data_IF_226851323932
#
_entry.id   IF_226851323932
#
_cell.length_a   1.000
_cell.length_b   1.000
_cell.length_c   1.000
_cell.angle_alpha   90.00
_cell.angle_beta   90.00
_cell.angle_gamma   90.00
#
_symmetry.space_group_name_H-M   'P 1'
#
loop_
_entity.id
_entity.type
_entity.pdbx_description
1 polymer ?
#
# COMPACT_ATOMS: atom_id res chain seq x y z
N UNK A 1 14.40 -2.10 21.89
CA UNK A 1 14.34 -0.52 22.23
C UNK A 1 12.37 -0.30 22.02
N UNK A 2 11.92 0.02 22.94
CA UNK A 2 10.76 0.32 23.18
C UNK A 2 10.67 1.84 22.65
N UNK A 3 9.61 2.58 22.08
CA UNK A 3 8.99 4.06 21.01
C UNK A 3 8.00 4.46 22.58
N UNK A 4 8.25 5.76 22.11
CA UNK A 4 7.26 6.26 23.32
C UNK A 4 5.90 5.90 23.71
N UNK A 5 5.26 5.38 22.96
CA UNK A 5 3.78 4.74 22.72
C UNK A 5 3.79 3.66 23.32
N UNK A 6 4.84 2.47 23.84
CA UNK A 6 4.19 1.49 24.29
C UNK A 6 4.49 0.30 23.74
N UNK A 7 4.25 0.77 22.05
CA UNK A 7 4.63 -0.36 21.08
C UNK A 7 5.92 -0.97 21.01
N UNK A 8 5.95 -2.52 21.60
CA UNK A 8 6.24 -3.68 21.20
C UNK A 8 6.89 -3.01 19.58
N UNK A 9 8.25 -2.89 18.87
CA UNK A 9 9.15 -2.49 17.96
C UNK A 9 9.32 -4.18 17.63
N UNK A 10 8.29 -5.06 16.97
CA UNK A 10 8.70 -6.43 17.31
C UNK A 10 9.75 -6.96 16.86
N UNK A 11 10.68 -7.52 17.86
CA UNK A 11 11.58 -8.09 17.28
C UNK A 11 11.43 -8.92 16.03
N UNK A 12 12.21 -8.57 15.07
CA UNK A 12 11.81 -9.92 13.62
C UNK A 12 12.34 -11.19 14.48
N UNK A 13 11.35 -12.14 14.63
CA UNK A 13 11.66 -13.38 15.02
C UNK A 13 12.61 -14.23 13.85
N UNK A 14 12.57 -13.42 12.68
CA UNK A 14 13.46 -14.87 11.31
C UNK A 14 12.32 -15.30 10.62
N UNK A 15 11.39 -15.23 10.78
CA UNK A 15 9.75 -16.31 10.41
C UNK A 15 9.80 -15.33 8.90
N UNK A 16 9.49 -15.80 7.90
CA UNK A 16 9.06 -15.34 6.80
C UNK A 16 7.74 -14.89 6.97
N UNK A 17 7.10 -14.08 7.06
CA UNK A 17 5.71 -13.94 6.77
C UNK A 17 4.78 -14.39 6.04
N UNK A 18 3.80 -15.18 6.43
CA UNK A 18 3.38 -15.69 5.42
C UNK A 18 2.03 -14.83 4.61
N UNK A 19 1.57 -15.14 3.37
CA UNK A 19 0.79 -14.42 2.39
C UNK A 19 -0.15 -13.74 2.97
N UNK A 20 -1.07 -14.32 4.07
CA UNK A 20 -2.30 -14.01 4.90
C UNK A 20 -1.36 -12.74 6.18
N UNK A 21 -0.55 -13.20 6.26
CA UNK A 21 -0.08 -12.01 7.84
C UNK A 21 0.61 -10.76 6.72
N UNK A 22 0.98 -10.74 5.45
CA UNK A 22 1.40 -9.31 4.96
C UNK A 22 0.08 -8.91 4.44
N UNK A 23 -0.81 -9.40 3.96
CA UNK A 23 -2.21 -8.74 4.17
C UNK A 23 -2.95 -8.23 5.28
N UNK A 24 -2.82 -8.53 6.13
CA UNK A 24 -3.34 -8.17 7.94
C UNK A 24 -2.26 -7.24 8.24
N UNK A 25 -1.05 -7.39 7.92
CA UNK A 25 -0.39 -6.43 8.62
C UNK A 25 -0.06 -5.26 7.50
N UNK A 26 -0.58 -5.19 6.52
CA UNK A 26 -1.22 -4.14 5.19
C UNK A 26 -2.61 -3.49 5.68
N UNK A 27 -3.56 -4.56 5.99
CA UNK A 27 -4.57 -4.16 6.58
C UNK A 27 -4.58 -2.93 7.56
N UNK A 28 -4.02 -3.73 8.70
CA UNK A 28 -3.71 -3.60 10.43
C UNK A 28 -2.88 -1.61 9.79
N UNK A 29 -1.63 -1.52 8.76
CA UNK A 29 -1.27 -0.12 8.76
C UNK A 29 -2.12 1.07 8.13
N UNK A 30 -3.26 0.41 7.46
CA UNK A 30 -3.82 1.47 6.95
C UNK A 30 -5.07 1.53 7.81
N UNK A 31 -5.53 0.60 8.41
CA UNK A 31 -6.71 0.84 9.59
C UNK A 31 -6.09 1.83 10.54
N UNK A 32 -5.24 1.94 10.83
CA UNK A 32 -4.34 2.52 12.07
C UNK A 32 -4.41 4.28 12.38
N UNK A 33 -5.01 4.56 10.90
CA UNK A 33 -5.01 6.31 10.66
C UNK A 33 -6.11 6.20 9.58
N UNK A 34 -7.05 5.05 9.39
CA UNK A 34 -7.72 5.79 8.02
C UNK A 34 -9.00 6.86 8.70
N UNK A 35 -9.03 7.62 7.34
CA UNK A 35 -8.75 7.54 6.12
C UNK A 35 -7.75 8.79 5.84
N UNK A 36 -6.85 9.12 6.66
CA UNK A 36 -5.99 10.11 6.52
C UNK A 36 -4.60 9.86 5.95
N UNK A 37 -4.23 8.34 6.45
CA UNK A 37 -2.46 7.96 6.26
C UNK A 37 -3.16 7.41 4.56
N UNK A 38 -4.13 6.64 4.40
CA UNK A 38 -4.37 6.07 3.16
C UNK A 38 -4.30 7.27 2.33
N UNK A 39 -5.04 8.04 2.16
CA UNK A 39 -5.33 9.39 1.53
C UNK A 39 -4.26 10.12 0.92
N UNK A 40 -3.52 10.03 2.42
CA UNK A 40 -2.18 10.44 2.00
C UNK A 40 -1.31 9.72 1.31
N UNK A 41 -0.87 8.25 1.39
CA UNK A 41 -0.41 7.36 0.73
C UNK A 41 -0.96 7.17 -0.97
N UNK A 42 -1.99 7.65 -1.21
CA UNK A 42 -2.81 7.60 -2.42
C UNK A 42 -2.45 9.31 -3.59
N UNK A 43 -2.40 10.02 -2.52
CA UNK A 43 -2.50 11.45 -3.23
C UNK A 43 -0.67 11.83 -3.45
N UNK A 44 0.34 11.02 -2.35
CA UNK A 44 1.77 10.97 -3.07
C UNK A 44 1.62 10.41 -4.38
N UNK A 45 1.26 9.03 -3.91
CA UNK A 45 1.16 8.06 -5.64
C UNK A 45 0.91 8.67 -7.03
N UNK A 46 -0.19 9.61 -6.42
CA UNK A 46 -1.13 10.49 -7.53
C UNK A 46 -0.06 11.51 -8.29
N UNK A 47 0.34 12.62 -7.05
CA UNK A 47 1.34 13.41 -7.53
C UNK A 47 2.77 12.93 -8.13
N UNK A 48 3.30 11.94 -7.62
CA UNK A 48 4.60 11.05 -8.18
C UNK A 48 4.34 10.91 -10.06
N UNK A 49 2.77 10.20 -9.93
CA UNK A 49 2.30 10.19 -11.53
C UNK A 49 2.21 10.97 -12.34
N UNK A 50 1.70 12.22 -11.83
CA UNK A 50 1.37 13.42 -12.31
C UNK A 50 2.58 14.31 -12.80
N UNK A 51 3.88 13.89 -11.84
CA UNK A 51 5.14 14.92 -12.18
C UNK A 51 5.81 14.00 -13.34
N UNK A 52 5.27 12.99 -13.63
CA UNK A 52 6.33 11.96 -14.78
C UNK A 52 7.26 11.25 -14.06
N UNK A 53 6.89 10.65 -12.79
CA UNK A 53 7.62 9.73 -12.32
C UNK A 53 7.42 8.49 -13.35
N UNK A 54 8.87 8.00 -13.80
CA UNK A 54 8.82 6.50 -14.71
C UNK A 54 8.21 5.35 -13.58
N UNK A 55 8.56 5.62 -12.68
CA UNK A 55 7.95 4.10 -11.51
C UNK A 55 8.40 4.55 -10.58
N UNK A 56 7.34 3.85 -9.11
CA UNK A 56 7.21 4.41 -7.47
C UNK A 56 7.84 3.05 -7.14
N UNK A 57 8.85 3.04 -6.22
CA UNK A 57 9.25 1.65 -5.67
C UNK A 57 9.11 2.23 -4.10
N UNK A 58 9.14 1.18 -3.36
CA UNK A 58 9.14 1.41 -2.07
C UNK A 58 9.41 2.37 -1.47
N UNK A 59 11.45 2.32 -2.02
CA UNK A 59 12.41 3.43 -1.12
C UNK A 59 11.97 4.59 -1.48
N UNK A 60 11.49 5.21 -2.88
CA UNK A 60 11.27 7.10 -3.09
C UNK A 60 9.46 6.70 -1.82
N UNK A 61 9.00 6.62 -1.62
CA UNK A 61 7.46 7.29 -1.05
C UNK A 61 8.46 8.09 0.34
N UNK A 62 9.40 7.41 1.09
CA UNK A 62 9.79 8.70 2.07
C UNK A 62 10.20 9.84 1.72
N UNK A 63 10.92 9.82 0.00
CA UNK A 63 11.66 10.92 -0.04
C UNK A 63 10.68 11.98 -1.18
N UNK A 64 9.37 10.96 -1.61
CA UNK A 64 8.20 11.66 -2.11
C UNK A 64 7.58 12.56 -1.03
N UNK A 65 7.53 12.09 0.30
CA UNK A 65 6.79 12.19 1.30
C UNK A 65 7.55 13.46 1.76
N UNK A 66 9.22 13.96 2.30
CA UNK A 66 9.54 14.53 2.13
C UNK A 66 9.56 15.71 1.19
N UNK A 67 10.16 15.60 0.07
CA UNK A 67 9.47 16.56 -0.92
C UNK A 67 8.24 17.19 -1.12
N UNK A 68 7.18 16.31 -0.77
CA UNK A 68 5.62 17.07 -0.30
C UNK A 68 5.87 18.13 1.10
N UNK A 69 7.00 18.38 1.82
CA UNK A 69 6.92 19.10 2.84
C UNK A 69 6.10 17.97 4.08
N UNK A 70 5.81 17.10 4.05
CA UNK A 70 5.25 16.53 5.74
C UNK A 70 6.16 16.73 6.35
N UNK A 71 5.94 16.41 7.81
CA UNK A 71 6.67 16.95 8.84
C UNK A 71 7.49 15.33 8.79
N UNK A 72 8.64 15.44 9.07
CA UNK A 72 9.56 14.19 9.35
C UNK A 72 8.98 13.10 10.01
N UNK A 73 7.74 13.58 11.15
CA UNK A 73 7.63 12.17 12.22
C UNK A 73 6.53 11.19 10.89
N UNK A 74 5.58 12.00 10.10
CA UNK A 74 4.64 12.01 9.25
C UNK A 74 5.27 11.11 8.00
N UNK A 75 6.82 12.10 7.39
CA UNK A 75 7.50 10.96 6.45
C UNK A 75 7.73 9.69 6.69
N UNK A 76 8.15 9.28 7.89
CA UNK A 76 8.94 7.83 8.56
C UNK A 76 7.58 6.66 8.20
N UNK A 77 6.09 7.18 8.44
CA UNK A 77 4.87 6.38 7.94
C UNK A 77 5.03 5.64 6.95
N UNK A 78 5.94 6.50 6.02
CA UNK A 78 6.48 5.78 4.52
C UNK A 78 7.62 5.24 4.24
N UNK A 79 8.18 4.63 5.56
CA UNK A 79 9.14 3.86 5.57
C UNK A 79 8.85 2.75 5.52
N UNK A 80 7.81 2.14 4.65
CA UNK A 80 7.15 1.00 4.07
C UNK A 80 8.67 -0.45 4.13
N UNK A 81 8.48 -1.87 4.81
CA UNK A 81 9.12 -2.72 3.83
C UNK A 81 8.25 -3.19 2.64
N UNK A 82 9.42 -4.14 2.51
CA UNK A 82 8.91 -5.24 0.88
C UNK A 82 7.32 -5.93 0.78
N UNK A 83 7.01 -6.13 2.12
CA UNK A 83 5.87 -6.98 2.29
C UNK A 83 4.67 -5.94 2.40
N UNK A 84 5.32 -4.89 2.97
CA UNK A 84 3.78 -3.98 2.78
C UNK A 84 4.01 -3.38 2.27
N UNK A 85 4.68 -2.94 0.89
CA UNK A 85 4.39 -2.20 -0.08
C UNK A 85 3.69 -3.10 -1.55
N UNK A 86 4.13 -4.33 -1.54
CA UNK A 86 3.79 -5.45 -1.97
C UNK A 86 2.69 -5.33 -1.63
N UNK A 87 1.50 -5.60 -0.95
CA UNK A 87 0.20 -5.34 -0.75
C UNK A 87 -0.52 -4.19 -0.65
N UNK A 88 0.24 -3.03 0.21
CA UNK A 88 -0.50 -1.63 -0.10
C UNK A 88 -1.09 -1.56 -1.43
N UNK A 89 0.78 -1.51 -2.42
CA UNK A 89 0.80 -0.98 -4.41
C UNK A 89 -0.61 -2.08 -4.77
N UNK A 90 -1.23 -3.24 -4.57
CA UNK A 90 -2.03 -3.95 -5.22
C UNK A 90 -3.54 -3.19 -4.82
N UNK A 91 -3.61 -2.66 -3.90
CA UNK A 91 -5.02 -2.08 -2.85
C UNK A 91 -5.17 -0.45 -3.57
N UNK A 92 -4.08 0.19 -3.99
CA UNK A 92 -3.17 1.39 -4.31
C UNK A 92 -4.12 1.18 -6.03
N UNK A 93 -3.53 0.21 -6.90
CA UNK A 93 -4.10 -0.10 -8.15
C UNK A 93 -5.73 -0.22 -8.19
N UNK A 94 -6.78 -1.04 -7.46
CA UNK A 94 -7.90 -1.64 -6.98
C UNK A 94 -8.50 -0.36 -6.81
N UNK A 95 -7.92 0.69 -6.22
CA UNK A 95 -8.64 1.81 -5.60
C UNK A 95 -8.54 3.23 -7.04
N UNK A 96 -7.33 2.81 -7.13
CA UNK A 96 -6.76 3.99 -8.18
C UNK A 96 -6.60 2.82 -9.83
N UNK A 97 -7.01 3.11 -10.39
CA UNK A 97 -6.50 2.42 -11.70
C UNK A 97 -5.08 3.31 -12.56
N UNK A 98 -5.53 4.52 -12.50
CA UNK A 98 -4.54 5.35 -13.60
C UNK A 98 -3.21 4.94 -12.89
N UNK A 99 -2.66 4.64 -11.58
CA UNK A 99 -1.57 4.56 -10.75
C UNK A 99 -0.73 3.09 -11.67
N UNK A 100 -1.18 2.02 -12.53
CA UNK A 100 -0.79 1.42 -13.26
C UNK A 100 0.18 2.00 -13.97
N UNK A 101 -0.12 3.18 -14.10
CA UNK A 101 0.97 4.21 -14.94
C UNK A 101 2.65 4.11 -14.37
N UNK A 102 2.64 3.98 -13.26
CA UNK A 102 4.19 3.87 -12.15
C UNK A 102 3.73 3.38 -11.33
N UNK A 103 3.17 2.38 -11.00
CA UNK A 103 3.11 0.88 -10.04
C UNK A 103 3.07 -0.16 -10.45
N UNK A 104 3.81 -1.02 -10.12
CA UNK A 104 4.05 -2.33 -11.47
C UNK A 104 4.60 -3.55 -10.38
N UNK A 105 3.20 -4.35 -9.37
CA UNK A 105 3.39 -4.66 -8.50
C UNK A 105 4.08 -5.87 -9.28
N UNK A 106 5.25 -6.72 -8.49
CA UNK A 106 5.56 -8.09 -9.03
C UNK A 106 4.38 -9.04 -8.72
N UNK A 107 4.00 -9.69 -9.65
CA UNK A 107 3.15 -11.52 -9.75
C UNK A 107 3.79 -12.02 -8.56
N UNK A 108 3.16 -12.65 -7.42
CA UNK A 108 3.35 -13.52 -6.37
C UNK A 108 2.26 -14.16 -6.41
N UNK A 109 2.38 -15.44 -6.83
CA UNK A 109 1.52 -16.62 -6.83
C UNK A 109 0.82 -16.97 -5.97
N UNK A 110 1.57 -16.99 -4.23
CA UNK A 110 0.91 -16.88 -2.98
C UNK A 110 -0.43 -15.80 -2.63
N UNK A 111 0.03 -14.68 -3.13
CA UNK A 111 -0.68 -13.44 -3.05
C UNK A 111 -2.05 -13.26 -4.45
N UNK A 112 -1.78 -13.97 -5.58
CA UNK A 112 -2.69 -13.35 -6.86
C UNK A 112 -3.02 -15.05 -7.56
N UNK A 113 -2.53 -15.89 -6.69
CA UNK A 113 -3.82 -17.40 -7.40
C UNK A 113 -4.98 -17.41 -7.31
N UNK A 114 -5.68 -16.43 -6.75
CA UNK A 114 -7.44 -16.36 -6.16
C UNK A 114 -7.48 -16.74 -4.66
N UNK A 115 -6.51 -16.87 -3.72
CA UNK A 115 -6.76 -17.68 -2.45
C UNK A 115 -7.19 -16.16 -1.27
N UNK A 116 -7.16 -14.88 -1.74
CA UNK A 116 -6.83 -13.81 -1.09
C UNK A 116 -7.91 -13.36 -1.76
N UNK A 117 -8.96 -13.18 -0.94
CA UNK A 117 -9.87 -11.77 -1.42
C UNK A 117 -9.56 -10.36 -0.66
N UNK A 118 -8.82 -9.67 -1.63
CA UNK A 118 -8.41 -8.23 -1.36
C UNK A 118 -9.77 -7.33 -0.98
N UNK A 119 -10.61 -7.28 -1.15
CA UNK A 119 -11.64 -6.68 -1.50
C UNK A 119 -12.13 -6.56 -0.08
N UNK A 120 -12.53 -8.11 0.31
CA UNK A 120 -13.87 -8.62 1.09
C UNK A 120 -12.75 -8.55 2.52
N UNK A 121 -11.43 -8.30 2.65
CA UNK A 121 -10.79 -8.24 3.62
C UNK A 121 -10.73 -6.93 3.91
N UNK A 122 -10.15 -6.17 2.98
CA UNK A 122 -10.56 -4.43 3.25
C UNK A 122 -11.78 -4.30 3.68
N UNK A 123 -13.36 -4.81 3.41
CA UNK A 123 -14.67 -4.30 3.51
C UNK A 123 -14.48 -4.69 5.65
N UNK A 124 -13.92 -5.73 5.76
CA UNK A 124 -14.06 -6.64 7.11
C UNK A 124 -13.07 -5.38 7.63
N UNK A 125 -11.76 -5.12 7.86
CA UNK A 125 -10.74 -4.75 8.79
C UNK A 125 -10.63 -3.46 8.70
N UNK A 126 -10.87 -2.57 7.50
CA UNK A 126 -11.14 -0.87 7.14
C UNK A 126 -12.00 -0.43 6.95
N UNK A 127 -12.68 -0.91 6.29
CA UNK A 127 -13.56 0.20 5.91
C UNK A 127 -14.94 -0.63 4.97
N UNK A 128 -15.77 -1.09 5.12
CA UNK A 128 -17.31 -1.96 4.83
C UNK A 128 -17.98 -0.73 3.09
N UNK A 129 -17.81 0.59 3.08
CA UNK A 129 -18.44 1.45 2.26
C UNK A 129 -17.20 1.66 0.96
N UNK A 130 -16.23 0.88 0.95
CA UNK A 130 -15.11 1.43 0.08
C UNK A 130 -15.50 0.97 -1.00
N UNK A 131 -15.34 1.86 -1.79
CA UNK A 131 -15.85 1.21 -3.58
C UNK A 131 -14.27 1.48 -4.47
N UNK A 132 -13.83 0.02 -4.44
CA UNK A 132 -12.74 -0.17 -5.68
C UNK A 132 -13.70 -0.20 -6.84
N UNK A 133 -12.04 0.68 -7.74
CA UNK A 133 -12.37 0.88 -9.06
C UNK A 133 -12.36 -0.32 -10.16
N UNK A 134 -11.65 -1.45 -8.82
CA UNK A 134 -11.41 -2.70 -9.87
C UNK A 134 -11.47 -3.57 -9.36
N UNK A 135 -12.06 -4.90 -9.33
CA UNK A 135 -11.96 -6.45 -8.51
C UNK A 135 -10.88 -6.85 -7.88
N UNK A 136 -9.87 -6.48 -8.86
CA UNK A 136 -8.30 -7.48 -8.51
C UNK A 136 -7.33 -6.08 -8.42
N UNK A 137 -6.36 -6.55 -8.84
CA UNK A 137 -4.90 -5.30 -8.82
C UNK A 137 -4.48 -5.48 -10.62
N UNK A 138 -4.93 -6.75 -11.51
CA UNK A 138 -4.38 -7.27 -12.46
C UNK A 138 -5.39 -6.41 -13.56
N UNK A 139 -6.90 -6.48 -12.71
CA UNK A 139 -7.76 -5.82 -13.80
C UNK A 139 -7.70 -4.32 -13.59
N UNK A 140 -6.89 -3.73 -12.57
CA UNK A 140 -6.86 -2.35 -12.49
C UNK A 140 -5.72 -2.26 -13.71
N UNK A 141 -4.35 -2.68 -13.77
CA UNK A 141 -3.27 -2.49 -14.12
C UNK A 141 -3.91 -2.63 -15.88
N UNK A 142 -4.89 -3.70 -16.16
CA UNK A 142 -4.97 -3.50 -17.42
C UNK A 142 -5.87 -2.64 -17.72
N UNK A 143 -7.10 -1.99 -16.97
CA UNK A 143 -7.23 -0.97 -17.28
C UNK A 143 -6.36 0.47 -17.29
N UNK A 144 -5.81 0.33 -16.24
CA UNK A 144 -4.78 1.79 -16.28
C UNK A 144 -3.72 1.46 -17.52
N UNK A 145 -2.97 0.41 -17.97
CA UNK A 145 -2.48 0.32 -19.18
C UNK A 145 -2.71 0.75 -20.72
N UNK A 146 -4.19 0.67 -20.41
CA UNK A 146 -5.34 1.26 -21.80
C UNK A 146 -6.05 2.45 -21.85
N UNK A 147 -5.83 3.49 -20.61
CA UNK A 147 -6.10 4.73 -20.62
C UNK A 147 -4.61 5.83 -20.66
#
# INVERSE_FOLDING_TARGET
MRNADGIETALYDGVPMTPERRVEHALAWIAGDYPRKWLRLVNLCEEAAWSGWPRIRRGDLYVLASQQGLDITLCREFRMDNNLWSVLSRYLLMFRPSLAAVIFPKTTKALDDGSIDFEALWHDQVARNTFFRAPTWEAAAKRGRSA
#
